data_IF_570834341373
#
_entry.id   IF_570834341373
#
_cell.length_a   1.000
_cell.length_b   1.000
_cell.length_c   1.000
_cell.angle_alpha   90.00
_cell.angle_beta   90.00
_cell.angle_gamma   90.00
#
_symmetry.space_group_name_H-M   'P 1'
#
loop_
_entity.id
_entity.type
_entity.pdbx_description
1 polymer ?
#
# COMPACT_ATOMS: atom_id res chain seq x y z
N UNK A 1 5.53 10.25 -2.88
CA UNK A 1 4.41 9.80 -3.80
C UNK A 1 3.16 9.60 -2.60
N UNK A 2 3.09 9.23 -1.22
CA UNK A 2 1.55 9.46 -0.84
C UNK A 2 1.54 10.82 -0.16
N UNK A 3 2.49 11.50 0.36
CA UNK A 3 2.31 12.99 0.45
C UNK A 3 2.29 13.93 -0.61
N UNK A 4 2.30 13.39 -2.09
CA UNK A 4 1.91 14.18 -3.18
C UNK A 4 0.53 13.71 -3.60
N UNK A 5 0.08 12.64 -3.14
CA UNK A 5 -1.20 11.95 -3.76
C UNK A 5 -1.01 11.57 -5.20
N UNK A 6 -0.20 11.31 -5.27
CA UNK A 6 0.30 10.42 -6.64
C UNK A 6 0.37 8.63 -6.45
N UNK A 7 0.21 8.01 -5.27
CA UNK A 7 0.01 7.02 -4.86
C UNK A 7 -1.45 6.34 -5.02
N UNK A 8 -2.03 5.79 -5.75
CA UNK A 8 -3.27 5.14 -5.60
C UNK A 8 -3.59 4.31 -4.51
N UNK A 9 -2.50 3.27 -4.51
CA UNK A 9 -2.60 1.85 -3.35
C UNK A 9 -1.08 1.42 -2.71
N UNK A 10 -1.99 1.61 -1.61
CA UNK A 10 -0.15 1.37 -0.64
C UNK A 10 -0.86 -0.37 0.49
N UNK A 11 -0.01 -0.76 0.05
CA UNK A 11 0.61 -2.38 0.66
C UNK A 11 1.58 -2.58 1.74
N UNK A 12 1.03 -2.76 2.83
CA UNK A 12 1.73 -3.02 4.00
C UNK A 12 2.13 -4.84 4.56
N UNK A 13 2.66 -4.74 4.78
CA UNK A 13 3.53 -5.89 5.02
C UNK A 13 3.20 -6.04 6.30
N UNK A 14 2.90 -7.74 7.06
CA UNK A 14 1.77 -7.90 8.62
C UNK A 14 3.00 -7.22 9.55
N UNK A 15 4.21 -7.76 9.52
CA UNK A 15 5.39 -6.96 10.03
C UNK A 15 6.25 -6.05 10.26
N UNK A 16 5.42 -4.99 9.68
CA UNK A 16 5.78 -3.51 9.65
C UNK A 16 5.31 -3.39 10.61
N UNK A 17 6.93 -2.59 11.41
CA UNK A 17 6.64 -1.81 13.12
C UNK A 17 5.72 -0.75 12.99
N UNK A 18 4.98 -0.99 14.18
CA UNK A 18 3.96 -0.01 14.22
C UNK A 18 3.86 1.42 14.03
N UNK A 19 5.09 1.56 14.53
CA UNK A 19 5.36 3.45 14.30
C UNK A 19 5.26 3.50 12.40
N UNK A 20 5.79 2.58 11.99
CA UNK A 20 5.99 2.58 10.67
C UNK A 20 4.44 2.76 9.98
N UNK A 21 3.98 1.87 10.27
CA UNK A 21 2.59 1.52 10.03
C UNK A 21 1.54 2.66 10.10
N UNK A 22 1.71 3.44 11.43
CA UNK A 22 0.75 4.32 11.65
C UNK A 22 0.82 5.99 10.90
N UNK A 23 2.42 5.72 10.83
CA UNK A 23 2.53 6.69 9.78
C UNK A 23 2.33 6.72 8.40
N UNK A 24 2.57 5.65 7.62
CA UNK A 24 1.83 5.14 6.51
C UNK A 24 0.57 5.52 6.21
N UNK A 25 -0.58 4.87 7.04
CA UNK A 25 -2.00 4.78 7.55
C UNK A 25 -2.13 6.61 7.53
N UNK A 26 -1.83 7.35 7.76
CA UNK A 26 -2.05 8.90 8.85
C UNK A 26 -2.01 8.91 7.34
N UNK A 27 -0.76 9.54 6.43
CA UNK A 27 -0.45 10.15 5.07
C UNK A 27 -1.53 9.52 4.09
N UNK A 28 -1.68 7.98 3.94
CA UNK A 28 -2.82 7.53 3.32
C UNK A 28 -4.14 8.13 3.20
N UNK A 29 -4.47 8.14 5.10
CA UNK A 29 -5.76 8.91 4.87
C UNK A 29 -6.30 10.09 4.31
N UNK A 30 -5.36 11.32 4.53
CA UNK A 30 -4.77 12.51 4.02
C UNK A 30 -4.69 12.69 3.18
N UNK A 31 -3.97 11.58 1.97
CA UNK A 31 -4.08 11.56 1.07
C UNK A 31 -5.33 10.91 -0.13
N UNK A 32 -6.14 10.28 0.61
CA UNK A 32 -7.39 9.81 -0.11
C UNK A 32 -6.73 8.25 -0.64
N UNK A 33 -5.89 7.49 -0.02
CA UNK A 33 -5.03 6.85 -1.34
C UNK A 33 -5.58 5.21 -0.32
N UNK A 34 -5.76 4.20 -1.01
CA UNK A 34 -6.36 3.46 -0.19
C UNK A 34 -5.22 2.73 0.19
N UNK A 35 -5.38 1.77 1.13
CA UNK A 35 -4.13 0.73 2.13
C UNK A 35 -4.85 -0.55 1.96
N UNK A 36 -3.79 -1.81 1.53
CA UNK A 36 -4.19 -2.91 1.74
C UNK A 36 -3.27 -3.62 2.78
N UNK A 37 -3.98 -4.53 3.76
CA UNK A 37 -3.05 -4.88 4.49
C UNK A 37 -2.71 -5.85 4.32
N UNK A 38 -1.55 -6.68 3.78
CA UNK A 38 -1.17 -7.90 3.31
C UNK A 38 -0.99 -8.90 4.53
N UNK A 39 -1.31 -10.16 4.31
CA UNK A 39 -1.59 -10.91 5.18
C UNK A 39 0.01 -11.48 5.54
N UNK A 40 0.87 -11.40 4.54
CA UNK A 40 2.55 -11.85 4.70
C UNK A 40 3.53 -11.15 5.26
N UNK A 41 4.70 -11.36 5.61
CA UNK A 41 5.80 -10.61 5.80
C UNK A 41 6.34 -10.23 4.81
N UNK A 42 7.38 -9.33 4.62
CA UNK A 42 8.50 -8.12 4.24
C UNK A 42 9.22 -9.35 3.41
N UNK A 43 9.46 -10.28 3.38
CA UNK A 43 10.33 -11.29 2.76
C UNK A 43 9.37 -11.82 1.57
N UNK A 44 8.16 -12.34 2.03
CA UNK A 44 7.46 -12.83 0.64
C UNK A 44 6.78 -11.82 0.21
N UNK A 45 6.22 -10.41 0.66
CA UNK A 45 6.11 -9.17 -0.04
C UNK A 45 6.98 -8.97 -0.77
N UNK A 46 8.14 -9.34 -0.40
CA UNK A 46 9.50 -8.79 -1.31
C UNK A 46 9.83 -9.81 -2.60
N UNK A 47 9.46 -10.74 -2.56
CA UNK A 47 9.42 -12.10 -3.44
C UNK A 47 8.71 -12.06 -4.25
N UNK A 48 7.17 -11.58 -3.73
CA UNK A 48 6.07 -11.17 -4.99
C UNK A 48 6.33 -10.29 -5.62
N UNK A 49 6.94 -9.36 -5.14
CA UNK A 49 7.87 -8.48 -5.90
C UNK A 49 8.96 -8.69 -7.00
N UNK A 50 9.39 -9.78 -7.14
CA UNK A 50 10.67 -10.10 -7.78
C UNK A 50 11.33 -9.69 -7.21
N UNK A 51 11.74 -9.26 -6.17
CA UNK A 51 13.50 -8.71 -4.86
C UNK A 51 13.82 -9.66 -4.44
N UNK A 52 15.10 -9.79 -4.33
CA UNK A 52 15.67 -10.85 -3.48
C UNK A 52 16.23 -9.40 -2.24
N UNK A 53 15.58 -8.75 -1.19
CA UNK A 53 15.30 -7.68 -0.49
C UNK A 53 14.12 -7.43 0.20
N UNK A 54 13.78 -7.52 1.48
CA UNK A 54 12.66 -7.34 2.05
C UNK A 54 12.20 -5.98 2.12
N UNK A 55 10.93 -6.28 1.58
CA UNK A 55 9.56 -4.92 1.39
C UNK A 55 8.95 -5.20 2.49
N UNK A 56 9.05 -3.73 3.05
CA UNK A 56 7.16 -3.63 4.16
C UNK A 56 6.38 -2.93 3.74
N UNK A 57 6.89 -2.18 2.72
CA UNK A 57 5.66 -1.64 2.02
C UNK A 57 5.97 -1.54 0.70
N UNK A 58 4.87 -1.42 0.16
CA UNK A 58 4.48 -0.61 -1.47
C UNK A 58 3.61 0.00 -1.72
N UNK A 59 4.30 1.02 -2.58
CA UNK A 59 3.18 2.07 -3.13
C UNK A 59 2.93 2.04 -4.41
N UNK A 60 1.82 1.70 -5.25
CA UNK A 60 1.47 1.87 -6.66
C UNK A 60 1.12 3.33 -7.13
N UNK A 61 1.46 3.47 -7.80
CA UNK A 61 1.93 5.02 -8.58
C UNK A 61 0.49 4.78 -9.74
N UNK A 62 1.16 3.57 -10.56
CA UNK A 62 0.09 3.17 -12.30
C UNK A 62 -0.17 1.67 -11.97
N UNK A 63 -1.38 1.09 -11.70
CA UNK A 63 -1.60 -0.25 -12.36
C UNK A 63 -0.93 -1.12 -13.25
N UNK A 64 -0.77 -0.42 -14.27
CA UNK A 64 -0.58 -0.80 -16.20
C UNK A 64 -2.11 -1.80 -15.81
N UNK A 65 -1.52 -2.51 -16.61
CA UNK A 65 -2.48 -3.94 -16.90
C UNK A 65 -3.21 -4.46 -15.51
N UNK A 66 -2.97 -4.47 -14.51
CA UNK A 66 -2.96 -5.22 -13.48
C UNK A 66 -4.36 -4.86 -12.64
N UNK A 67 -5.49 -5.30 -11.99
CA UNK A 67 -6.65 -5.70 -11.42
C UNK A 67 -6.26 -5.24 -10.02
N UNK A 68 -5.13 -5.06 -9.52
CA UNK A 68 -4.65 -4.74 -8.09
C UNK A 68 -6.03 -3.23 -7.43
N UNK A 69 -6.46 -2.79 -8.02
CA UNK A 69 -7.04 -1.65 -7.94
C UNK A 69 -8.19 -1.45 -7.45
N UNK A 70 -9.27 -2.43 -8.67
CA UNK A 70 -10.43 -3.07 -8.86
C UNK A 70 -10.71 -3.56 -7.08
N UNK A 71 -10.16 -4.45 -6.72
CA UNK A 71 -10.24 -5.54 -5.62
C UNK A 71 -10.00 -4.15 -4.61
N UNK A 72 -10.17 -2.94 -4.26
CA UNK A 72 -10.58 -2.17 -3.24
C UNK A 72 -11.92 -1.70 -3.27
N UNK A 73 -12.45 -1.71 -2.07
CA UNK A 73 -13.85 -1.25 -1.91
C UNK A 73 -13.36 0.29 -1.67
N UNK A 74 -14.05 1.31 -2.38
CA UNK A 74 -14.33 2.48 -2.76
C UNK A 74 -14.47 3.12 -1.40
N UNK A 75 -13.38 3.70 -0.33
CA UNK A 75 -13.45 4.47 0.69
C UNK A 75 -14.61 5.88 0.17
N UNK A 76 -15.96 5.99 0.11
CA UNK A 76 -17.20 6.76 -0.15
C UNK A 76 -16.50 7.59 0.61
N UNK A 77 -16.38 8.34 -0.19
CA UNK A 77 -15.84 9.87 0.10
C UNK A 77 -17.57 10.77 -0.48
N UNK A 78 -17.92 11.15 0.49
CA UNK A 78 -19.47 11.84 0.01
C UNK A 78 -18.85 12.90 -1.06
N UNK A 79 -19.89 12.68 -2.20
CA UNK A 79 -20.22 14.22 -2.63
C UNK A 79 -20.92 15.04 -1.64
#
# INVERSE_FOLDING_TARGET
MIRQGKAKLVILANNTPALRKSEIEYYAMLAKTGVHHYSGNNIELGTACGKYFRVCTLAIIDPGDSDIIRSMPEQTGEK
#
